data_IF_798197028189
#
_entry.id   IF_798197028189
#
_cell.length_a   1.000
_cell.length_b   1.000
_cell.length_c   1.000
_cell.angle_alpha   90.00
_cell.angle_beta   90.00
_cell.angle_gamma   90.00
#
_symmetry.space_group_name_H-M   'P 1'
#
loop_
_entity.id
_entity.type
_entity.pdbx_description
1 polymer ?
#
# COMPACT_ATOMS: atom_id res chain seq x y z
N UNK A 1 1.83 22.84 -30.07
CA UNK A 1 1.57 21.32 -29.35
C UNK A 1 1.71 20.10 -30.17
N UNK A 2 2.12 19.16 -30.39
CA UNK A 2 1.48 17.99 -30.72
C UNK A 2 0.25 17.31 -30.59
N UNK A 3 -0.24 17.38 -31.16
CA UNK A 3 -1.78 16.76 -30.98
C UNK A 3 -1.17 15.03 -29.78
N UNK A 4 -1.53 14.90 -28.59
CA UNK A 4 -1.55 13.57 -28.22
C UNK A 4 -2.28 12.73 -28.67
N UNK A 5 -2.77 11.47 -29.26
CA UNK A 5 -3.84 10.72 -29.85
C UNK A 5 -4.73 10.02 -28.30
N UNK A 6 -4.10 10.26 -27.29
CA UNK A 6 -4.45 8.92 -26.03
C UNK A 6 -4.47 9.85 -24.99
N UNK A 7 -5.26 9.76 -24.37
CA UNK A 7 -5.38 10.55 -22.48
C UNK A 7 -4.94 9.56 -21.99
N UNK A 8 -4.23 9.38 -20.71
CA UNK A 8 -4.20 9.35 -19.66
C UNK A 8 -4.40 10.03 -18.35
N UNK A 9 -5.76 9.25 -17.40
CA UNK A 9 -5.72 10.03 -16.06
C UNK A 9 -5.01 9.54 -15.21
N UNK A 10 -3.98 9.98 -14.67
CA UNK A 10 -3.42 10.04 -13.24
C UNK A 10 -4.02 10.23 -11.84
N UNK A 11 -4.89 8.97 -11.40
CA UNK A 11 -5.02 9.51 -10.08
C UNK A 11 -4.22 9.55 -8.98
N UNK A 12 -4.61 10.93 -8.15
CA UNK A 12 -3.55 10.97 -6.98
C UNK A 12 -4.10 11.47 -5.67
N UNK A 13 -3.73 11.77 -4.69
CA UNK A 13 -4.57 12.67 -3.49
C UNK A 13 -5.51 11.23 -2.57
N UNK A 14 -6.51 11.59 -2.24
CA UNK A 14 -7.51 11.53 -1.68
C UNK A 14 -7.41 11.56 -0.44
N UNK A 15 -8.14 10.85 0.90
CA UNK A 15 -8.20 11.26 1.91
C UNK A 15 -7.42 10.12 3.05
N UNK A 16 -6.32 9.73 2.65
CA UNK A 16 -5.11 8.68 3.24
C UNK A 16 -4.14 9.71 3.75
N UNK A 17 -3.87 9.09 4.99
CA UNK A 17 -2.21 9.45 5.36
C UNK A 17 -1.39 9.40 4.27
N UNK A 18 -1.52 9.16 3.53
CA UNK A 18 -0.55 8.94 1.91
C UNK A 18 -0.60 9.67 0.75
N UNK A 19 -2.04 10.37 0.87
CA UNK A 19 -2.37 11.36 0.21
C UNK A 19 -1.18 12.11 -0.46
N UNK A 20 -0.26 12.98 0.33
CA UNK A 20 0.91 13.59 0.21
C UNK A 20 1.53 13.00 -0.71
N UNK A 21 1.84 11.74 -0.43
CA UNK A 21 2.84 10.79 -1.03
C UNK A 21 2.30 10.72 -2.55
N UNK A 22 1.50 10.03 -2.75
CA UNK A 22 0.73 9.95 -3.82
C UNK A 22 0.34 11.55 -4.78
N UNK A 23 0.28 12.52 -4.17
CA UNK A 23 0.26 13.70 -5.21
C UNK A 23 1.87 13.89 -5.94
N UNK A 24 2.76 13.39 -5.28
CA UNK A 24 4.41 13.72 -5.38
C UNK A 24 4.62 12.34 -6.79
N UNK A 25 3.92 11.67 -6.41
CA UNK A 25 4.25 10.29 -7.26
C UNK A 25 3.42 10.34 -8.71
N UNK A 26 2.07 11.09 -8.68
CA UNK A 26 1.13 10.95 -9.78
C UNK A 26 2.09 12.27 -10.62
N UNK A 27 3.14 13.74 -9.98
CA UNK A 27 3.30 14.53 -10.67
C UNK A 27 5.00 14.00 -11.61
N UNK A 28 5.75 13.07 -10.87
CA UNK A 28 6.12 12.42 -11.65
C UNK A 28 6.02 11.46 -12.29
N UNK A 29 4.93 10.55 -12.49
CA UNK A 29 4.46 9.74 -13.65
C UNK A 29 3.58 10.33 -14.45
N UNK A 30 2.79 11.87 -14.07
CA UNK A 30 2.49 12.47 -15.41
C UNK A 30 3.35 13.05 -16.48
N UNK A 31 4.86 13.85 -15.64
CA UNK A 31 5.63 14.00 -16.59
C UNK A 31 6.51 13.11 -17.52
N UNK A 32 6.80 11.73 -16.55
CA UNK A 32 6.66 10.36 -17.72
C UNK A 32 5.75 10.27 -18.68
N UNK A 33 4.64 10.17 -18.66
CA UNK A 33 3.51 9.83 -19.53
C UNK A 33 3.49 10.90 -20.39
N UNK A 34 3.61 11.88 -20.54
CA UNK A 34 3.75 12.93 -21.38
C UNK A 34 4.78 12.50 -21.98
N UNK A 35 5.91 12.44 -21.62
CA UNK A 35 7.34 11.77 -22.54
C UNK A 35 7.31 10.96 -23.16
N UNK A 36 6.37 9.91 -22.92
CA UNK A 36 6.10 8.89 -23.59
C UNK A 36 5.10 8.98 -24.48
N UNK A 37 4.47 10.28 -24.62
CA UNK A 37 3.26 10.83 -25.91
C UNK A 37 2.21 10.81 -25.87
N UNK A 38 1.99 10.69 -24.15
CA UNK A 38 0.14 10.94 -23.73
C UNK A 38 0.03 12.38 -23.19
N UNK A 39 -0.66 11.97 -23.45
CA UNK A 39 -2.13 13.35 -22.77
C UNK A 39 -2.16 13.08 -21.43
N UNK A 40 -1.66 13.69 -20.07
CA UNK A 40 -1.30 12.86 -18.75
C UNK A 40 -2.24 14.29 -17.79
N UNK A 41 -3.32 13.77 -17.72
CA UNK A 41 -4.15 14.73 -17.07
C UNK A 41 -4.39 13.96 -15.44
N UNK A 42 -3.85 14.87 -14.48
CA UNK A 42 -3.71 14.50 -12.91
C UNK A 42 -4.88 14.46 -12.88
N UNK A 43 -5.57 14.19 -11.61
CA UNK A 43 -7.27 14.05 -11.02
C UNK A 43 -6.97 13.40 -10.02
N UNK A 44 -6.99 14.52 -8.87
CA UNK A 44 -7.61 14.16 -7.52
C UNK A 44 -8.59 13.67 -7.38
N UNK A 45 -8.54 12.10 -6.31
CA UNK A 45 -9.29 11.40 -5.91
C UNK A 45 -10.14 12.31 -4.89
N UNK A 46 -11.74 12.13 -5.18
CA UNK A 46 -12.66 12.49 -4.20
C UNK A 46 -13.66 11.96 -4.74
N UNK A 47 -14.86 12.33 -3.94
CA UNK A 47 -16.32 12.08 -4.39
C UNK A 47 -16.95 11.71 -5.43
N UNK A 48 -16.58 13.24 -6.56
CA UNK A 48 -16.81 13.48 -7.90
C UNK A 48 -16.03 12.48 -9.10
N UNK A 49 -14.73 12.17 -8.77
CA UNK A 49 -14.07 10.77 -9.58
C UNK A 49 -14.98 10.05 -10.88
N UNK A 50 -16.07 9.85 -10.37
CA UNK A 50 -16.45 9.46 -11.43
C UNK A 50 -16.76 10.20 -12.76
N UNK A 51 -17.62 11.36 -12.44
CA UNK A 51 -17.97 12.75 -13.10
C UNK A 51 -16.80 13.05 -13.48
N UNK A 52 -15.61 13.01 -13.20
CA UNK A 52 -14.76 13.62 -13.59
C UNK A 52 -13.69 12.81 -14.66
N UNK A 53 -13.97 11.41 -14.63
CA UNK A 53 -13.93 10.52 -15.32
C UNK A 53 -14.31 10.22 -16.85
N UNK A 54 -15.47 10.58 -16.51
CA UNK A 54 -16.40 10.33 -17.62
C UNK A 54 -16.32 11.48 -18.71
N UNK A 55 -15.93 13.09 -18.13
CA UNK A 55 -15.86 13.97 -18.64
C UNK A 55 -14.34 14.18 -19.03
N UNK A 56 -13.58 13.46 -18.77
CA UNK A 56 -11.84 13.78 -19.22
C UNK A 56 -12.24 12.26 -20.57
N UNK A 57 -13.00 11.45 -20.15
CA UNK A 57 -13.10 10.37 -21.07
C UNK A 57 -11.28 9.83 -21.31
N UNK A 58 -10.83 9.29 -20.35
CA UNK A 58 -9.31 8.71 -21.06
C UNK A 58 -9.33 7.13 -21.41
N UNK A 59 -8.45 6.90 -21.83
CA UNK A 59 -7.95 5.38 -22.66
C UNK A 59 -7.87 4.61 -21.45
N UNK A 60 -6.88 5.22 -20.75
CA UNK A 60 -6.11 4.81 -19.99
C UNK A 60 -6.57 5.55 -18.16
N UNK A 61 -5.87 4.74 -17.41
CA UNK A 61 -5.57 5.34 -15.94
C UNK A 61 -4.54 4.88 -15.37
N UNK A 62 -3.35 5.83 -15.32
CA UNK A 62 -2.42 5.21 -14.41
C UNK A 62 -2.68 5.41 -12.90
N UNK A 63 -2.75 4.65 -12.29
CA UNK A 63 -3.15 4.79 -10.86
C UNK A 63 -2.17 5.10 -9.93
N UNK A 64 -1.55 5.99 -9.70
CA UNK A 64 -0.45 6.98 -8.55
C UNK A 64 -1.26 6.91 -6.99
N UNK A 65 -2.24 6.06 -6.68
CA UNK A 65 -2.99 6.49 -5.12
C UNK A 65 -1.47 5.38 -4.39
N UNK A 66 -1.88 5.74 -3.06
CA UNK A 66 -1.43 5.22 -1.97
C UNK A 66 -2.16 4.43 -0.85
N UNK A 67 -2.01 3.27 -0.58
CA UNK A 67 -2.83 2.79 0.44
C UNK A 67 -4.43 2.78 0.38
N UNK A 68 -5.39 2.81 1.50
CA UNK A 68 -6.58 2.43 1.26
C UNK A 68 -7.31 3.03 -0.02
N UNK A 69 -8.42 2.39 -0.44
CA UNK A 69 -8.83 2.99 -1.56
C UNK A 69 -8.19 3.08 -2.84
N UNK A 70 -6.65 3.09 -3.17
CA UNK A 70 -5.56 2.77 -3.97
C UNK A 70 -5.01 1.72 -4.36
N UNK A 71 -5.10 0.86 -3.29
CA UNK A 71 -4.27 -0.16 -3.40
C UNK A 71 -4.89 -1.69 -2.87
N UNK A 72 -6.32 -1.20 -2.22
CA UNK A 72 -7.51 -2.27 -1.60
C UNK A 72 -8.30 -3.12 -2.64
N UNK A 73 -8.20 -2.48 -4.26
CA UNK A 73 -9.28 -3.30 -4.93
C UNK A 73 -10.67 -2.16 -5.03
N UNK A 74 -10.70 -0.99 -4.06
CA UNK A 74 -11.64 -0.09 -4.44
C UNK A 74 -11.72 0.32 -5.57
N UNK A 75 -10.70 1.42 -5.95
CA UNK A 75 -10.35 2.21 -7.17
C UNK A 75 -11.23 1.21 -8.23
N UNK A 76 -10.68 -0.05 -8.09
CA UNK A 76 -10.03 -1.02 -9.47
C UNK A 76 -11.29 -1.57 -9.74
N UNK A 77 -12.23 -1.49 -8.60
CA UNK A 77 -13.72 -2.24 -8.72
C UNK A 77 -14.66 -1.36 -9.97
N UNK A 78 -14.54 -0.18 -9.59
CA UNK A 78 -15.11 1.61 -10.24
C UNK A 78 -14.18 1.27 -11.27
N UNK A 79 -13.05 1.60 -11.94
CA UNK A 79 -12.61 1.16 -12.73
C UNK A 79 -12.96 0.47 -14.09
N UNK A 80 -13.02 -0.88 -13.40
CA UNK A 80 -13.89 -2.08 -13.99
C UNK A 80 -15.43 -1.88 -14.30
N UNK A 81 -16.43 -0.78 -13.31
CA UNK A 81 -17.30 -0.62 -13.60
C UNK A 81 -17.85 0.27 -14.63
N UNK A 82 -16.92 1.63 -14.56
CA UNK A 82 -16.29 2.24 -16.22
C UNK A 82 -16.17 1.89 -16.82
N UNK A 83 -15.36 0.53 -17.53
CA UNK A 83 -14.86 -0.15 -18.60
C UNK A 83 -13.32 0.77 -18.86
N UNK A 84 -12.50 1.31 -18.26
CA UNK A 84 -11.73 1.79 -18.31
C UNK A 84 -10.49 1.12 -17.85
N UNK A 85 -9.55 0.82 -18.31
CA UNK A 85 -8.42 0.02 -18.41
C UNK A 85 -7.41 0.74 -17.40
N UNK A 86 -6.65 -0.06 -16.77
CA UNK A 86 -6.01 0.91 -15.56
C UNK A 86 -4.84 0.01 -15.38
N UNK A 87 -3.28 0.88 -15.07
CA UNK A 87 -2.12 0.02 -14.44
C UNK A 87 -2.77 -0.75 -12.90
N UNK A 88 -1.78 -1.46 -12.48
CA UNK A 88 -1.66 -2.47 -11.26
C UNK A 88 -2.79 -3.61 -11.52
N UNK A 89 -2.59 -4.04 -10.47
CA UNK A 89 -3.34 -5.59 -10.32
C UNK A 89 -4.62 -5.23 -10.12
N UNK A 90 -5.71 -6.07 -10.26
CA UNK A 90 -6.76 -6.33 -10.12
C UNK A 90 -7.28 -6.29 -9.26
N UNK A 91 -9.36 -5.94 -8.57
CA UNK A 91 -9.88 -6.37 -7.59
C UNK A 91 -9.02 -7.17 -6.57
N UNK A 92 -9.20 -8.31 -6.87
CA UNK A 92 -8.84 -9.43 -5.84
C UNK A 92 -7.80 -9.68 -5.16
N UNK A 93 -6.65 -9.41 -6.35
CA UNK A 93 -5.42 -9.54 -6.26
C UNK A 93 -4.90 -8.22 -5.10
N UNK A 94 -5.43 -7.02 -5.35
CA UNK A 94 -5.17 -5.71 -4.37
C UNK A 94 -6.00 -5.76 -3.06
N UNK A 95 -7.22 -6.32 -3.45
CA UNK A 95 -7.79 -6.82 -1.69
C UNK A 95 -6.76 -7.54 -1.07
N UNK A 96 -6.84 -8.50 -1.60
CA UNK A 96 -5.94 -9.92 -1.23
C UNK A 96 -4.63 -9.49 -0.26
N UNK A 97 -3.51 -8.36 -1.81
CA UNK A 97 -2.32 -7.92 -1.09
C UNK A 97 -2.55 -6.98 0.10
N UNK A 98 -3.69 -6.27 0.29
CA UNK A 98 -3.26 -5.35 1.61
C UNK A 98 -3.98 -5.80 2.75
N UNK A 99 -4.92 -7.27 2.87
CA UNK A 99 -4.75 -7.33 3.59
C UNK A 99 -3.66 -8.50 3.76
N UNK A 100 -3.41 -8.46 5.38
CA UNK A 100 -1.90 -8.77 5.55
C UNK A 100 -2.38 -10.32 6.13
N UNK A 101 -3.46 -10.56 6.55
CA UNK A 101 -3.65 -12.19 7.08
C UNK A 101 -4.31 -12.94 6.14
N UNK A 102 -4.80 -12.38 4.65
CA UNK A 102 -5.45 -12.98 3.59
C UNK A 102 -3.77 -13.05 2.44
N UNK A 103 -3.01 -12.16 2.86
CA UNK A 103 -1.65 -12.68 2.19
C UNK A 103 -0.92 -13.80 2.57
N UNK A 104 -0.85 -13.46 4.25
CA UNK A 104 -0.23 -14.75 4.72
C UNK A 104 -0.86 -15.65 4.33
N UNK A 105 -1.52 -16.21 4.41
CA UNK A 105 -2.40 -17.50 4.09
C UNK A 105 -2.05 -18.11 2.77
N UNK A 106 -2.61 -17.16 2.06
CA UNK A 106 -2.04 -17.55 0.25
C UNK A 106 -0.20 -17.86 0.02
N UNK A 107 0.41 -17.02 1.06
CA UNK A 107 2.10 -16.92 0.75
C UNK A 107 2.36 -18.34 1.56
N UNK A 108 1.69 -19.10 2.63
CA UNK A 108 2.01 -20.39 3.16
C UNK A 108 1.38 -21.33 2.36
N UNK A 109 0.20 -20.80 2.09
CA UNK A 109 -0.10 -22.33 0.81
C UNK A 109 0.61 -22.47 0.07
N UNK A 110 1.79 -21.79 -0.78
CA UNK A 110 2.61 -22.27 -1.69
C UNK A 110 3.90 -22.49 -1.06
N UNK A 111 4.23 -22.29 0.11
CA UNK A 111 5.66 -22.93 0.56
C UNK A 111 6.24 -21.82 1.02
N UNK A 112 5.99 -20.26 0.58
CA UNK A 112 6.67 -18.95 1.65
C UNK A 112 6.71 -19.06 2.78
N UNK A 113 7.58 -18.76 3.83
CA UNK A 113 7.55 -18.51 4.68
C UNK A 113 6.85 -17.34 5.06
N UNK A 114 6.45 -17.43 6.72
CA UNK A 114 5.83 -15.91 6.98
C UNK A 114 6.38 -16.13 8.39
N UNK A 115 6.36 -14.97 9.60
CA UNK A 115 6.57 -14.68 10.26
C UNK A 115 5.26 -15.22 10.98
N UNK A 116 5.64 -16.12 12.36
CA UNK A 116 4.42 -16.80 12.99
C UNK A 116 3.52 -15.84 13.58
N UNK A 117 1.99 -16.00 13.46
CA UNK A 117 1.40 -15.19 14.16
C UNK A 117 0.90 -15.19 15.81
N UNK A 118 1.03 -14.10 16.27
CA UNK A 118 1.37 -14.21 17.69
C UNK A 118 -0.99 -14.52 18.53
N UNK A 119 -1.00 -12.96 17.26
CA UNK A 119 -2.79 -12.26 17.56
C UNK A 119 -3.35 -11.61 17.11
N UNK A 120 -4.23 -11.56 17.00
CA UNK A 120 -5.37 -10.89 15.92
C UNK A 120 -5.97 -10.21 16.84
N UNK A 121 -6.35 -8.76 17.04
CA UNK A 121 -7.14 -7.84 17.61
C UNK A 121 -8.57 -8.73 17.74
N UNK A 122 -8.63 -8.97 19.20
CA UNK A 122 -10.31 -9.31 19.45
C UNK A 122 -10.67 -8.66 20.73
N UNK A 123 -11.68 -8.11 20.46
CA UNK A 123 -12.46 -7.06 21.74
C UNK A 123 -11.56 -5.99 22.59
N UNK A 124 -10.68 -5.55 21.34
CA UNK A 124 -9.54 -4.07 22.03
C UNK A 124 -8.48 -4.63 23.02
N UNK A 125 -8.11 -6.60 22.36
CA UNK A 125 -6.69 -7.05 22.83
C UNK A 125 -6.16 -7.07 21.72
N UNK A 126 -4.68 -6.74 22.06
CA UNK A 126 -3.84 -6.84 20.63
C UNK A 126 -2.50 -8.30 21.35
N UNK A 127 -2.90 -7.96 22.50
CA UNK A 127 -1.16 -8.61 23.16
C UNK A 127 -1.35 -9.84 23.71
N UNK A 128 -0.50 -10.75 23.10
CA UNK A 128 0.18 -12.63 23.44
C UNK A 128 0.30 -11.86 24.88
N UNK A 129 -0.83 -12.60 25.41
CA UNK A 129 -0.43 -11.95 27.10
C UNK A 129 0.68 -12.97 27.80
N UNK A 130 1.28 -14.13 26.57
CA UNK A 130 1.99 -15.01 27.28
C UNK A 130 3.24 -15.18 26.35
N UNK A 131 3.72 -14.14 25.20
CA UNK A 131 4.43 -14.05 24.68
C UNK A 131 5.69 -12.95 25.66
N UNK A 132 6.44 -13.17 25.23
CA UNK A 132 7.59 -12.34 25.71
C UNK A 132 8.66 -12.12 25.38
N UNK A 133 8.58 -12.66 24.20
CA UNK A 133 10.06 -12.43 22.77
C UNK A 133 9.64 -11.22 21.86
N UNK A 134 11.02 -11.07 21.34
CA UNK A 134 10.80 -9.88 20.49
C UNK A 134 9.49 -9.91 19.62
N UNK A 135 8.45 -8.98 19.03
CA UNK A 135 7.31 -9.11 18.28
C UNK A 135 7.21 -7.48 17.73
N UNK A 136 5.84 -7.83 16.75
CA UNK A 136 5.81 -6.78 16.09
C UNK A 136 3.94 -6.30 16.34
N UNK A 137 3.67 -5.36 16.68
CA UNK A 137 2.07 -4.66 16.23
C UNK A 137 2.04 -4.13 15.13
N UNK A 138 1.21 -4.18 14.29
CA UNK A 138 0.98 -3.26 13.06
C UNK A 138 -0.58 -3.39 12.56
N UNK A 139 -1.15 -2.60 11.69
CA UNK A 139 -2.40 -2.63 11.22
C UNK A 139 -2.29 -3.46 10.61
N UNK A 140 -3.67 -4.42 10.12
CA UNK A 140 -3.94 -5.27 9.42
C UNK A 140 -3.73 -5.09 8.08
N UNK A 141 -4.50 -3.52 7.96
CA UNK A 141 -4.73 -3.46 6.29
C UNK A 141 -4.16 -2.14 6.06
N UNK A 142 -3.14 -1.83 6.51
CA UNK A 142 -2.16 -0.52 5.99
C UNK A 142 -0.92 -0.55 5.56
N UNK A 143 -0.89 0.35 4.69
CA UNK A 143 0.70 0.42 4.26
C UNK A 143 1.77 1.49 4.71
N UNK A 144 2.93 1.84 3.98
CA UNK A 144 3.99 2.40 4.73
C UNK A 144 4.92 2.72 6.06
N UNK A 145 4.93 1.06 6.16
CA UNK A 145 4.98 1.11 7.73
C UNK A 145 4.27 2.03 8.74
N UNK A 146 3.38 2.65 8.59
CA UNK A 146 1.91 3.40 9.43
C UNK A 146 1.38 2.82 10.41
N UNK A 147 2.16 2.89 11.53
CA UNK A 147 1.38 2.49 12.89
C UNK A 147 2.07 0.35 12.96
N UNK A 148 3.17 1.06 12.57
CA UNK A 148 3.76 -0.25 12.91
C UNK A 148 4.80 -0.13 14.37
N UNK A 149 5.10 -1.02 15.44
CA UNK A 149 6.02 -1.12 16.24
C UNK A 149 6.30 -1.80 16.71
N UNK A 150 7.80 -2.24 16.87
CA UNK A 150 8.54 -3.41 17.51
C UNK A 150 8.52 -2.91 18.71
N UNK A 151 7.84 -4.08 19.32
CA UNK A 151 8.49 -4.50 20.83
C UNK A 151 9.51 -5.63 21.03
N UNK A 152 10.52 -4.87 22.07
CA UNK A 152 12.05 -5.89 22.07
C UNK A 152 11.75 -6.08 23.52
N UNK A 153 12.28 -7.83 23.92
CA UNK A 153 12.27 -8.85 25.35
C UNK A 153 11.72 -7.98 26.48
N UNK A 154 13.00 -6.88 26.48
CA UNK A 154 12.52 -5.83 27.39
C UNK A 154 11.69 -4.73 27.60
N UNK A 155 10.75 -4.33 26.12
CA UNK A 155 9.95 -3.35 26.51
C UNK A 155 8.94 -3.92 26.94
N UNK A 156 8.03 -2.87 27.93
CA UNK A 156 6.18 -2.65 27.87
C UNK A 156 5.96 -2.49 26.79
N UNK A 157 4.72 -3.70 26.67
CA UNK A 157 3.35 -3.25 25.96
C UNK A 157 3.18 -2.15 25.32
N UNK A 158 2.69 -1.51 24.11
CA UNK A 158 2.62 -0.17 23.67
C UNK A 158 1.33 -0.28 24.04
N UNK A 159 0.82 1.13 24.62
CA UNK A 159 -0.76 1.36 24.63
C UNK A 159 -1.53 1.04 23.47
N UNK A 160 -3.10 0.77 23.51
CA UNK A 160 -3.70 0.63 22.30
C UNK A 160 -3.93 1.80 21.71
N UNK A 161 -3.69 3.10 22.72
CA UNK A 161 -3.80 4.48 22.09
C UNK A 161 -3.39 5.08 21.24
N UNK A 162 -2.28 4.16 20.92
CA UNK A 162 -1.18 5.07 19.89
C UNK A 162 -1.81 4.48 18.38
N UNK A 163 -2.80 3.53 18.13
CA UNK A 163 -3.82 3.49 17.07
C UNK A 163 -5.13 4.09 17.02
N UNK A 164 -5.93 4.65 16.47
CA UNK A 164 -7.04 4.54 16.17
C UNK A 164 -8.01 3.73 16.54
N UNK A 165 -9.35 3.91 17.38
CA UNK A 165 -10.01 2.78 17.83
C UNK A 165 -10.63 1.91 16.57
N UNK A 166 -10.55 1.92 15.62
CA UNK A 166 -11.39 1.41 14.63
C UNK A 166 -10.00 0.41 13.62
N UNK A 167 -8.83 0.74 14.20
CA UNK A 167 -7.70 -0.22 13.99
C UNK A 167 -7.76 -1.06 13.96
N UNK A 168 -8.03 -2.30 12.96
CA UNK A 168 -7.56 -4.02 13.39
C UNK A 168 -6.28 -3.73 13.05
N UNK A 169 -5.74 -4.58 14.61
CA UNK A 169 -4.10 -5.22 14.62
C UNK A 169 -4.11 -6.12 14.41
N UNK A 170 -2.65 -6.82 14.29
CA UNK A 170 -2.24 -8.06 14.38
C UNK A 170 -0.88 -7.57 14.89
N UNK A 171 0.10 -9.14 15.71
CA UNK A 171 0.74 -9.25 16.27
C UNK A 171 1.55 -10.45 15.65
N UNK A 172 2.91 -10.38 15.59
CA UNK A 172 3.64 -11.72 14.56
C UNK A 172 5.01 -11.25 15.45
N UNK A 173 5.46 -12.67 15.49
CA UNK A 173 6.72 -12.24 15.91
C UNK A 173 7.92 -11.56 14.72
N UNK A 174 8.83 -11.12 15.65
CA UNK A 174 9.87 -10.10 15.05
C UNK A 174 10.90 -11.05 14.55
N UNK A 175 11.20 -10.84 13.10
CA UNK A 175 12.12 -11.50 12.05
C UNK A 175 13.33 -10.54 11.82
N UNK A 176 14.97 -10.89 12.93
CA UNK A 176 15.26 -10.41 12.62
C UNK A 176 16.96 -10.01 10.96
N UNK A 177 17.14 -9.30 10.54
CA UNK A 177 17.76 -9.65 8.86
C UNK A 177 17.59 -8.63 8.70
N UNK A 178 18.22 -9.02 7.02
CA UNK A 178 18.33 -7.68 5.75
C UNK A 178 16.51 -7.39 5.61
N UNK A 179 15.96 -6.26 5.25
CA UNK A 179 14.99 -6.02 4.34
C UNK A 179 15.50 -5.69 3.06
N UNK A 180 14.90 -6.60 2.50
CA UNK A 180 14.52 -7.08 0.75
C UNK A 180 13.30 -6.48 0.34
N UNK A 181 13.43 -5.68 -0.95
CA UNK A 181 12.26 -5.43 -2.16
C UNK A 181 12.43 -6.12 -3.37
N UNK A 182 11.46 -6.36 -4.12
CA UNK A 182 11.82 -6.99 -5.54
C UNK A 182 10.72 -6.47 -6.38
N UNK A 183 10.96 -5.80 -7.57
CA UNK A 183 10.27 -5.20 -8.47
C UNK A 183 10.06 -5.58 -9.63
N UNK A 184 8.78 -5.75 -9.57
CA UNK A 184 7.77 -6.72 -10.40
C UNK A 184 7.31 -6.07 -12.01
N UNK A 185 7.46 -6.07 -12.85
CA UNK A 185 6.53 -5.82 -14.37
C UNK A 185 6.35 -6.88 -15.26
N UNK A 186 5.57 -6.90 -15.72
CA UNK A 186 4.73 -7.92 -16.47
C UNK A 186 5.09 -9.26 -15.83
N UNK A 187 5.03 -9.76 -14.74
CA UNK A 187 4.91 -10.58 -14.12
C UNK A 187 6.83 -11.22 -14.19
N UNK A 188 7.63 -10.32 -14.43
CA UNK A 188 9.00 -10.43 -14.20
C UNK A 188 9.86 -9.67 -13.29
N UNK A 189 10.72 -10.51 -12.13
CA UNK A 189 10.95 -9.98 -11.37
C UNK A 189 12.43 -9.25 -12.03
N UNK A 190 13.00 -7.80 -11.50
CA UNK A 190 13.47 -7.27 -12.23
C UNK A 190 14.99 -7.33 -11.27
N UNK A 191 14.73 -6.94 -10.03
CA UNK A 191 16.61 -6.92 -9.30
C UNK A 191 15.74 -6.85 -8.04
N UNK A 192 16.76 -7.50 -7.18
CA UNK A 192 16.64 -7.69 -5.53
C UNK A 192 16.97 -6.55 -4.86
N UNK A 193 16.88 -5.91 -4.24
CA UNK A 193 17.15 -4.37 -3.63
C UNK A 193 16.90 -4.47 -2.22
N UNK A 194 18.53 -4.42 -1.61
CA UNK A 194 18.40 -4.35 -0.44
C UNK A 194 18.21 -2.91 0.39
N UNK A 195 17.51 -2.94 1.31
CA UNK A 195 17.06 -1.56 2.03
C UNK A 195 18.11 -1.41 2.85
N UNK A 196 18.66 -0.24 3.39
CA UNK A 196 19.32 0.10 4.27
C UNK A 196 18.94 1.82 4.28
N UNK A 197 19.10 0.86 6.35
CA UNK A 197 18.36 2.66 6.88
C UNK A 197 19.41 2.93 7.55
N UNK A 198 20.00 4.26 7.94
CA UNK A 198 20.57 4.64 8.73
C UNK A 198 20.80 4.21 10.36
N UNK A 199 19.15 4.04 10.39
CA UNK A 199 18.60 3.84 12.00
C UNK A 199 18.01 2.53 11.79
N UNK A 200 17.78 2.20 13.53
CA UNK A 200 17.47 0.40 13.26
C UNK A 200 16.16 0.00 12.57
N UNK A 201 15.00 0.96 11.93
CA UNK A 201 13.79 0.53 11.31
C UNK A 201 13.28 1.73 10.02
N UNK A 202 12.88 0.93 8.94
CA UNK A 202 12.48 1.49 7.75
C UNK A 202 11.14 1.85 8.04
N UNK A 203 10.63 3.12 8.91
CA UNK A 203 9.53 3.59 9.25
C UNK A 203 9.15 4.64 8.04
N UNK A 204 7.91 5.04 8.18
CA UNK A 204 7.12 6.14 7.43
C UNK A 204 8.42 7.20 7.41
N UNK A 205 8.85 7.72 8.30
CA UNK A 205 9.71 8.88 8.51
C UNK A 205 11.45 8.97 7.70
N UNK A 206 11.78 7.52 7.72
CA UNK A 206 12.43 7.06 6.75
C UNK A 206 12.31 6.66 5.15
N UNK A 207 10.98 6.49 5.14
CA UNK A 207 10.54 6.60 3.19
C UNK A 207 10.70 7.68 2.81
N UNK A 208 9.82 8.77 3.56
CA UNK A 208 9.21 10.02 3.12
C UNK A 208 9.83 11.59 4.11
N UNK A 209 10.97 11.26 4.38
CA UNK A 209 11.12 12.80 5.30
C UNK A 209 12.75 12.02 4.89
#
# INVERSE_FOLDING_TARGET
MPAFDRKVAVLMGGWTSEAAVSRVSASFCSKAARLAGWDAIEVELDRDIITKLEDIKPDRVFNALHGQIGEDGSVQGMLNILNIPYTHSGVLASATAMDKISSRLIFASIGIAVPPLLALEQNSHVYPSDYTGAHVIKPRNDGSSFGVVIVKEEDNAPERSLWPAETDLMAEIYIPGKELTVSVLDGRALCVTEIKVEEHFYDFNAKYK
#
